data_IF_090640244753
#
_entry.id   IF_090640244753
#
_cell.length_a   1.000
_cell.length_b   1.000
_cell.length_c   1.000
_cell.angle_alpha   90.00
_cell.angle_beta   90.00
_cell.angle_gamma   90.00
#
_symmetry.space_group_name_H-M   'P 1'
#
loop_
_entity.id
_entity.type
_entity.pdbx_description
1 polymer ?
#
# COMPACT_ATOMS: atom_id res chain seq x y z
N UNK A 1 -12.14 10.28 -28.14
CA UNK A 1 -11.97 10.85 -26.69
C UNK A 1 -13.13 9.20 -26.01
N UNK A 2 -12.65 8.48 -25.73
CA UNK A 2 -13.25 7.12 -25.52
C UNK A 2 -13.45 7.44 -23.57
N UNK A 3 -14.95 6.83 -23.29
CA UNK A 3 -15.41 7.22 -22.12
C UNK A 3 -15.45 5.43 -21.83
N UNK A 4 -14.25 5.08 -21.04
CA UNK A 4 -14.85 3.54 -20.54
C UNK A 4 -15.39 3.54 -19.33
N UNK A 5 -16.63 3.14 -19.61
CA UNK A 5 -17.42 2.56 -17.96
C UNK A 5 -16.72 1.04 -17.63
N UNK A 6 -16.31 1.45 -17.05
CA UNK A 6 -15.53 0.45 -16.07
C UNK A 6 -16.69 -0.44 -14.77
N UNK A 7 -17.48 -1.41 -14.57
CA UNK A 7 -18.22 -1.80 -13.59
C UNK A 7 -17.00 -1.87 -12.48
N UNK A 8 -17.17 -1.37 -11.35
CA UNK A 8 -16.70 -0.70 -9.68
C UNK A 8 -17.97 -2.22 -9.25
N UNK A 9 -17.26 -3.25 -9.14
CA UNK A 9 -18.35 -4.69 -8.31
C UNK A 9 -17.80 -4.46 -6.57
N UNK A 10 -18.42 -3.27 -5.87
CA UNK A 10 -17.87 -3.54 -4.52
C UNK A 10 -19.17 -3.49 -3.74
N UNK A 11 -19.37 -4.07 -2.99
CA UNK A 11 -20.27 -4.34 -2.17
C UNK A 11 -21.23 -4.68 -2.29
N UNK A 12 -22.45 -4.55 -3.27
CA UNK A 12 -23.82 -4.88 -2.99
C UNK A 12 -24.92 -3.98 -3.29
N UNK A 13 -24.01 -2.75 -3.51
CA UNK A 13 -24.73 -1.19 -3.89
C UNK A 13 -24.46 -0.91 -5.15
N UNK A 14 -26.03 -1.07 -5.97
CA UNK A 14 -25.66 -0.73 -7.68
C UNK A 14 -25.98 0.74 -7.83
N UNK A 15 -24.80 1.77 -7.82
CA UNK A 15 -25.01 2.63 -7.92
C UNK A 15 -23.86 2.67 -9.33
N UNK A 16 -24.60 2.75 -10.71
CA UNK A 16 -24.22 3.51 -12.00
C UNK A 16 -23.66 4.77 -12.09
N UNK A 17 -22.30 5.55 -11.26
CA UNK A 17 -21.70 6.71 -11.74
C UNK A 17 -20.87 7.11 -12.19
N UNK A 18 -20.64 8.00 -12.78
CA UNK A 18 -19.49 8.38 -13.52
C UNK A 18 -18.71 9.00 -12.68
N UNK A 19 -17.58 8.32 -12.03
CA UNK A 19 -16.56 8.78 -10.91
C UNK A 19 -15.49 9.71 -12.33
N UNK A 20 -16.02 11.16 -11.90
CA UNK A 20 -14.53 12.01 -12.90
C UNK A 20 -13.25 11.33 -12.15
N UNK A 21 -12.28 11.57 -13.13
CA UNK A 21 -10.75 10.73 -12.85
C UNK A 21 -10.15 11.11 -11.47
N UNK A 22 -10.73 12.39 -11.12
CA UNK A 22 -10.21 13.75 -9.96
C UNK A 22 -10.62 13.00 -8.58
N UNK A 23 -12.12 12.53 -8.62
CA UNK A 23 -13.12 12.59 -7.37
C UNK A 23 -12.62 10.27 -7.35
N UNK A 24 -11.86 10.30 -7.98
CA UNK A 24 -11.85 8.97 -7.59
C UNK A 24 -11.07 8.48 -6.35
N UNK A 25 -11.73 7.74 -5.50
CA UNK A 25 -11.41 7.50 -3.91
C UNK A 25 -10.00 6.91 -4.11
N UNK A 26 -8.72 7.83 -3.48
CA UNK A 26 -7.74 7.09 -3.08
C UNK A 26 -8.13 5.44 -2.92
N UNK A 27 -8.10 4.52 -4.17
CA UNK A 27 -7.96 3.12 -3.34
C UNK A 27 -7.90 2.62 -2.44
N UNK A 28 -8.31 2.45 -1.01
CA UNK A 28 -8.12 1.59 -0.13
C UNK A 28 -7.75 0.56 0.11
N UNK A 29 -6.63 0.14 -0.18
CA UNK A 29 -6.25 -1.14 -0.06
C UNK A 29 -6.62 -1.89 1.22
N UNK A 30 -6.98 -2.68 1.46
CA UNK A 30 -7.14 -3.45 2.83
C UNK A 30 -5.37 -4.08 3.13
N UNK A 31 -5.27 -3.88 4.43
CA UNK A 31 -3.87 -4.30 4.81
C UNK A 31 -4.04 -4.81 6.11
N UNK A 32 -3.91 -6.56 6.58
CA UNK A 32 -3.72 -7.62 7.42
C UNK A 32 -3.26 -6.34 8.68
N UNK A 33 -4.29 -6.83 10.33
CA UNK A 33 -4.00 -6.04 11.22
C UNK A 33 -3.34 -7.16 12.22
N UNK A 34 -2.12 -7.37 11.74
CA UNK A 34 -1.46 -7.91 12.40
C UNK A 34 0.66 -7.46 12.93
N UNK A 35 0.20 -6.22 13.33
CA UNK A 35 0.85 -5.41 14.05
C UNK A 35 1.91 -5.60 12.60
N UNK A 36 2.08 -5.55 11.74
CA UNK A 36 3.29 -5.49 9.98
C UNK A 36 2.36 -4.41 9.03
N UNK A 37 1.29 -3.91 9.83
CA UNK A 37 0.48 -3.03 9.03
C UNK A 37 1.00 -1.47 8.20
N UNK A 38 1.71 -1.15 8.86
CA UNK A 38 2.42 0.25 8.78
C UNK A 38 3.62 0.06 7.60
N UNK A 39 4.55 -1.52 7.99
CA UNK A 39 5.23 -1.81 7.14
C UNK A 39 4.68 -2.62 5.57
N UNK A 40 3.63 -2.97 5.36
CA UNK A 40 2.69 -3.85 4.50
C UNK A 40 2.14 -2.40 3.68
N UNK A 41 1.79 -1.59 4.37
CA UNK A 41 1.43 -0.35 3.62
C UNK A 41 2.57 0.00 2.33
N UNK A 42 3.82 0.40 3.21
CA UNK A 42 4.77 1.04 2.50
C UNK A 42 5.32 -0.06 1.82
N UNK A 43 5.38 -1.28 1.51
CA UNK A 43 5.54 -2.31 0.84
C UNK A 43 4.35 -2.09 -0.68
N UNK A 44 3.23 -2.22 -0.30
CA UNK A 44 2.31 -2.57 -1.03
C UNK A 44 2.09 -0.89 -2.11
N UNK A 45 2.15 0.38 -1.18
CA UNK A 45 2.46 1.31 -1.75
C UNK A 45 3.98 1.52 -2.74
N UNK A 46 4.78 0.99 -2.08
CA UNK A 46 6.26 1.35 -3.44
C UNK A 46 5.95 -0.13 -4.30
N UNK A 47 5.33 -1.00 -4.60
CA UNK A 47 4.67 -1.83 -5.70
C UNK A 47 3.57 -1.63 -6.43
N UNK A 48 2.87 -0.42 -6.24
CA UNK A 48 2.25 0.62 -6.36
C UNK A 48 3.10 1.37 -7.27
N UNK A 49 3.30 2.24 -6.93
CA UNK A 49 4.69 3.54 -7.87
C UNK A 49 5.74 2.69 -8.83
N UNK A 50 5.98 1.59 -8.55
CA UNK A 50 6.87 1.10 -9.57
C UNK A 50 6.00 0.51 -10.34
N UNK A 51 4.30 0.54 -10.85
CA UNK A 51 3.41 0.06 -11.71
C UNK A 51 3.58 -1.72 -11.71
N UNK A 52 4.06 -2.92 -10.24
CA UNK A 52 3.98 -3.85 -10.24
C UNK A 52 2.65 -4.48 -9.51
N UNK A 53 2.64 -5.28 -9.84
CA UNK A 53 0.89 -5.72 -8.98
C UNK A 53 1.50 -6.14 -7.58
N UNK A 54 0.85 -5.85 -6.38
CA UNK A 54 1.04 -5.93 -5.33
C UNK A 54 1.45 -7.84 -5.18
N UNK A 55 2.48 -8.07 -4.10
CA UNK A 55 2.81 -9.48 -3.71
C UNK A 55 1.83 -9.95 -3.42
N UNK A 56 1.60 -11.38 -3.48
CA UNK A 56 0.97 -12.43 -2.54
C UNK A 56 0.86 -12.05 -0.80
N UNK A 57 0.01 -12.21 -0.50
CA UNK A 57 0.03 -11.87 1.41
C UNK A 57 1.90 -12.19 2.33
N UNK A 58 1.92 -13.35 2.09
CA UNK A 58 2.97 -14.19 2.31
C UNK A 58 4.23 -13.33 2.07
N UNK A 59 4.34 -13.02 0.81
CA UNK A 59 6.03 -12.27 0.36
C UNK A 59 5.83 -11.23 0.66
N UNK A 60 4.37 -10.30 0.47
CA UNK A 60 4.27 -9.24 1.15
C UNK A 60 4.74 -9.01 2.81
N UNK A 61 4.59 -10.08 3.51
CA UNK A 61 4.53 -10.07 5.04
C UNK A 61 6.29 -10.42 4.81
N UNK A 62 6.82 -10.98 4.13
CA UNK A 62 8.20 -10.94 4.56
C UNK A 62 9.38 -10.35 3.61
N UNK A 63 8.97 -9.19 2.90
CA UNK A 63 9.10 -8.12 2.56
C UNK A 63 9.37 -7.15 3.76
N UNK A 64 8.08 -6.76 4.38
CA UNK A 64 7.43 -6.20 5.53
C UNK A 64 8.52 -6.70 6.92
N UNK A 65 8.78 -7.31 6.73
CA UNK A 65 9.66 -7.89 8.16
C UNK A 65 10.99 -7.77 7.65
N UNK A 66 11.72 -7.53 6.53
CA UNK A 66 13.01 -7.37 5.98
C UNK A 66 13.23 -6.06 6.12
N UNK A 67 12.15 -4.76 5.66
CA UNK A 67 12.35 -3.80 5.53
C UNK A 67 11.85 -2.77 7.03
N UNK A 68 11.37 -3.98 8.00
CA UNK A 68 11.22 -3.61 9.03
C UNK A 68 12.66 -3.69 10.25
N UNK A 69 13.50 -4.55 10.00
CA UNK A 69 14.52 -4.94 9.93
C UNK A 69 16.29 -3.49 9.53
N UNK A 70 15.85 -3.23 8.58
CA UNK A 70 16.42 -2.40 7.32
C UNK A 70 16.03 -1.08 7.86
N UNK A 71 14.70 -0.98 8.82
CA UNK A 71 14.29 0.73 9.58
C UNK A 71 15.00 1.10 11.08
N UNK A 72 15.18 -0.44 11.46
CA UNK A 72 15.22 -0.68 12.62
C UNK A 72 17.19 -0.13 13.20
N UNK A 73 17.99 -0.90 11.67
CA UNK A 73 18.97 -1.21 11.62
C UNK A 73 19.49 0.27 11.32
N UNK A 74 18.99 0.96 10.52
CA UNK A 74 19.10 2.29 10.09
C UNK A 74 18.88 3.66 11.48
N UNK A 75 17.95 3.05 11.89
CA UNK A 75 17.27 4.39 13.12
C UNK A 75 18.54 3.98 14.15
N UNK A 76 18.73 2.98 14.74
CA UNK A 76 20.02 2.57 15.62
C UNK A 76 21.52 3.39 15.05
N UNK A 77 21.68 2.87 14.13
CA UNK A 77 22.98 4.45 13.71
C UNK A 77 22.95 5.72 13.41
N UNK A 78 21.72 6.08 13.35
CA UNK A 78 21.42 7.68 13.00
C UNK A 78 21.39 8.27 14.85
N UNK A 79 20.72 7.15 15.84
CA UNK A 79 21.02 7.63 17.18
C UNK A 79 22.02 7.63 17.32
N UNK A 80 23.19 6.67 17.11
CA UNK A 80 24.78 6.76 17.60
C UNK A 80 25.59 7.88 16.78
N UNK A 81 24.85 8.27 16.20
CA UNK A 81 25.30 9.44 15.31
C UNK A 81 25.04 10.76 15.83
N UNK A 82 24.12 10.86 16.43
CA UNK A 82 23.43 11.98 17.22
C UNK A 82 24.23 12.10 18.28
N UNK A 83 25.10 13.48 18.43
CA UNK A 83 25.70 13.68 20.04
C UNK A 83 23.76 14.60 20.22
N UNK A 84 23.50 14.27 21.75
CA UNK A 84 22.69 14.66 22.51
C UNK A 84 22.92 16.11 22.67
#
# INVERSE_FOLDING_TARGET
>A
MGMIAQRVSDGGCRVLGVIPKALVPLELSGITGDGRCMFQSVVHGACLRVGKPVPKENVTRELADDLRTKVVKELIKRRTETEW
#
